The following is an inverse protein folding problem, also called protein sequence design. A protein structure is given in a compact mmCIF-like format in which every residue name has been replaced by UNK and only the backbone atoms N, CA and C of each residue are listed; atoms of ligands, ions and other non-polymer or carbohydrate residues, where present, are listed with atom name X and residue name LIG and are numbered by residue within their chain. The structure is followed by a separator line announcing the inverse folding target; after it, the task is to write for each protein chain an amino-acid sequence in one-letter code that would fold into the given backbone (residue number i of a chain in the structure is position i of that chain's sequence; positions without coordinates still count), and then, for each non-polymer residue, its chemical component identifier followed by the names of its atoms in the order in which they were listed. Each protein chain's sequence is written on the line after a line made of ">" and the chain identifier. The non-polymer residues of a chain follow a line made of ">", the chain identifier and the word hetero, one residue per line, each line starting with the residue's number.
data_IF_969644372118
#
_entry.id   IF_969644372118
#
_cell.length_a   1.000
_cell.length_b   1.000
_cell.length_c   1.000
_cell.angle_alpha   90.00
_cell.angle_beta   90.00
_cell.angle_gamma   90.00
#
_symmetry.space_group_name_H-M   'P 1'
#
loop_
_entity.id
_entity.type
_entity.pdbx_description
1 polymer ?
#
# COMPACT_ATOMS: atom_id res chain seq x y z
N UNK A 1 17.32 -27.85 -15.32
CA UNK A 1 15.99 -26.77 -14.80
C UNK A 1 16.57 -26.65 -13.45
N UNK A 2 17.15 -24.68 -13.67
CA UNK A 2 17.64 -24.53 -12.35
C UNK A 2 16.62 -24.46 -11.20
N UNK A 3 17.08 -24.06 -9.72
CA UNK A 3 16.15 -24.02 -9.32
C UNK A 3 15.22 -22.90 -9.00
N UNK A 4 15.90 -21.55 -9.70
CA UNK A 4 14.98 -20.51 -10.06
C UNK A 4 13.03 -21.42 -10.84
N UNK A 5 13.91 -21.60 -12.17
CA UNK A 5 12.48 -22.65 -12.65
C UNK A 5 11.57 -22.98 -11.95
N UNK A 6 12.50 -23.87 -11.40
CA UNK A 6 11.20 -24.96 -10.31
C UNK A 6 10.24 -24.22 -9.77
N UNK A 7 10.71 -22.98 -9.00
CA UNK A 7 9.87 -22.30 -8.31
C UNK A 7 9.06 -21.47 -9.12
N UNK A 8 9.41 -20.88 -10.24
CA UNK A 8 8.21 -20.14 -10.78
C UNK A 8 7.24 -21.09 -11.31
N UNK A 9 7.71 -22.57 -12.15
CA UNK A 9 6.90 -23.69 -12.47
C UNK A 9 6.21 -23.89 -11.19
N UNK A 10 6.39 -24.02 -9.96
CA UNK A 10 5.84 -24.33 -8.50
C UNK A 10 4.88 -23.01 -8.30
N UNK A 11 4.88 -21.54 -8.58
CA UNK A 11 4.13 -20.73 -8.46
C UNK A 11 2.98 -20.62 -9.45
N UNK A 12 3.52 -20.36 -10.60
CA UNK A 12 3.04 -20.62 -11.82
C UNK A 12 1.61 -22.03 -11.60
N UNK A 13 1.71 -22.75 -11.41
CA UNK A 13 1.29 -24.12 -10.85
C UNK A 13 0.23 -24.05 -9.23
N UNK A 14 1.00 -23.21 -8.51
CA UNK A 14 0.06 -23.18 -6.99
C UNK A 14 -0.92 -22.11 -7.01
N UNK A 15 -1.39 -21.15 -8.37
CA UNK A 15 -2.14 -20.11 -7.88
C UNK A 15 -2.08 -18.92 -9.22
N UNK A 16 -0.57 -18.98 -9.62
CA UNK A 16 -1.00 -18.21 -11.08
C UNK A 16 -0.78 -18.26 -12.29
N UNK A 17 -2.01 -19.30 -12.20
CA UNK A 17 -2.20 -19.85 -13.69
C UNK A 17 -3.10 -18.59 -14.56
N UNK A 18 -2.91 -18.52 -15.76
CA UNK A 18 -3.99 -17.55 -16.47
C UNK A 18 -5.08 -17.82 -16.15
N UNK A 19 -5.85 -16.75 -16.07
CA UNK A 19 -7.02 -16.43 -15.47
C UNK A 19 -8.29 -15.63 -16.69
N UNK A 20 -6.89 -14.83 -17.61
CA UNK A 20 -7.60 -13.37 -18.45
C UNK A 20 -7.47 -12.32 -17.81
N UNK A 21 -7.30 -12.22 -16.47
CA UNK A 21 -6.97 -10.66 -15.96
C UNK A 21 -5.63 -11.03 -15.38
N UNK A 22 -5.07 -11.88 -15.28
CA UNK A 22 -2.95 -11.62 -15.06
C UNK A 22 -2.39 -12.09 -15.99
N UNK A 23 -2.98 -11.79 -17.47
CA UNK A 23 -2.40 -12.04 -19.04
C UNK A 23 -0.93 -11.41 -18.50
N UNK A 24 -0.39 -10.04 -17.93
CA UNK A 24 0.99 -9.41 -18.41
C UNK A 24 2.01 -9.73 -17.43
N UNK A 25 1.45 -10.41 -16.74
CA UNK A 25 2.49 -11.01 -15.36
C UNK A 25 2.79 -12.92 -16.21
N UNK A 26 1.40 -13.32 -16.19
CA UNK A 26 1.34 -14.67 -16.63
C UNK A 26 2.72 -14.67 -17.85
N UNK A 27 2.26 -13.93 -18.70
CA UNK A 27 3.00 -13.62 -20.33
C UNK A 27 4.59 -13.58 -20.09
N UNK A 28 5.06 -11.99 -18.97
CA UNK A 28 6.35 -12.51 -18.31
C UNK A 28 6.90 -13.70 -17.87
N UNK A 29 6.27 -14.16 -16.62
CA UNK A 29 6.77 -15.66 -16.20
C UNK A 29 6.82 -16.72 -16.91
N UNK A 30 6.08 -17.13 -17.92
CA UNK A 30 6.05 -17.95 -18.68
C UNK A 30 7.18 -17.79 -19.71
N UNK A 31 7.33 -16.81 -19.86
CA UNK A 31 8.72 -16.48 -20.68
C UNK A 31 9.95 -16.49 -20.11
N UNK A 32 10.50 -16.51 -18.98
CA UNK A 32 11.31 -16.73 -18.48
C UNK A 32 11.54 -18.41 -18.01
N UNK A 33 10.01 -19.33 -18.13
CA UNK A 33 10.30 -21.05 -17.60
C UNK A 33 10.60 -21.35 -19.50
N UNK A 34 9.88 -20.39 -20.76
CA UNK A 34 10.70 -21.04 -21.77
C UNK A 34 12.35 -20.50 -22.58
N UNK A 35 12.56 -19.94 -21.32
CA UNK A 35 14.29 -19.24 -21.91
C UNK A 35 14.86 -20.54 -21.08
N UNK A 36 14.74 -20.72 -20.21
CA UNK A 36 15.18 -21.84 -19.08
C UNK A 36 15.14 -23.30 -19.41
N UNK A 37 13.91 -23.68 -19.81
CA UNK A 37 13.90 -24.87 -21.09
C UNK A 37 14.42 -25.13 -22.27
N UNK A 38 15.26 -23.14 -22.85
CA UNK A 38 15.98 -23.67 -23.93
C UNK A 38 14.62 -23.37 -25.36
N UNK A 39 13.49 -23.32 -25.14
CA UNK A 39 12.57 -23.44 -26.17
C UNK A 39 11.73 -22.43 -26.19
N UNK A 40 11.85 -21.54 -26.27
CA UNK A 40 11.41 -19.75 -26.74
C UNK A 40 11.45 -19.91 -27.74
N UNK A 41 12.43 -19.84 -28.12
CA UNK A 41 12.26 -19.62 -30.00
C UNK A 41 11.43 -20.49 -30.64
N UNK A 42 10.97 -21.08 -29.99
CA UNK A 42 9.35 -22.07 -30.86
C UNK A 42 8.48 -21.19 -30.30
N UNK A 43 8.43 -20.14 -30.16
CA UNK A 43 7.29 -19.11 -30.09
C UNK A 43 7.17 -18.27 -31.47
N UNK A 44 8.44 -17.87 -31.99
CA UNK A 44 8.46 -17.35 -33.02
C UNK A 44 9.09 -17.82 -34.64
N UNK A 45 9.30 -19.20 -33.89
CA UNK A 45 9.33 -20.07 -35.42
C UNK A 45 9.05 -21.38 -35.45
N UNK A 46 8.14 -21.10 -36.80
CA UNK A 46 7.56 -22.59 -37.61
C UNK A 46 8.91 -23.37 -38.24
N UNK A 47 9.26 -24.39 -38.19
CA UNK A 47 9.58 -25.46 -39.20
C UNK A 47 8.45 -26.40 -39.83
N UNK A 48 8.70 -26.08 -41.57
CA UNK A 48 7.85 -26.79 -41.97
C UNK A 48 9.05 -28.69 -42.08
N UNK A 49 7.74 -29.58 -42.05
CA UNK A 49 8.76 -30.70 -42.65
C UNK A 49 8.79 -30.73 -43.59
N UNK A 50 10.02 -31.22 -43.92
CA UNK A 50 11.00 -31.52 -45.01
C UNK A 50 10.68 -32.53 -45.42
N UNK A 51 10.87 -32.26 -47.14
CA UNK A 51 10.19 -33.27 -48.12
C UNK A 51 11.01 -34.47 -48.25
N UNK A 52 10.89 -35.95 -48.94
CA UNK A 52 11.35 -36.74 -48.81
C UNK A 52 12.41 -37.03 -49.41
N UNK A 53 13.59 -37.20 -49.04
CA UNK A 53 14.76 -37.69 -49.78
C UNK A 53 15.89 -38.33 -49.29
N UNK A 54 16.87 -38.55 -50.25
CA UNK A 54 17.74 -39.47 -49.82
C UNK A 54 19.30 -38.75 -49.50
N UNK A 55 19.63 -37.47 -49.37
CA UNK A 55 20.75 -36.65 -49.68
C UNK A 55 21.00 -36.64 -48.11
N UNK A 56 21.92 -36.71 -47.78
CA UNK A 56 22.94 -36.12 -46.28
C UNK A 56 22.28 -34.44 -45.86
N UNK A 57 22.15 -33.70 -46.63
CA UNK A 57 21.42 -32.91 -46.45
C UNK A 57 19.95 -32.69 -45.66
N UNK A 58 18.92 -34.00 -46.47
CA UNK A 58 18.13 -34.13 -45.82
C UNK A 58 17.75 -34.98 -44.63
N UNK A 59 18.57 -35.83 -44.52
CA UNK A 59 19.21 -36.65 -43.15
C UNK A 59 18.84 -35.31 -41.69
N UNK A 60 19.96 -34.51 -42.11
CA UNK A 60 20.27 -32.89 -41.34
C UNK A 60 18.97 -32.53 -41.39
N UNK A 61 18.18 -31.92 -42.06
CA UNK A 61 16.70 -31.26 -42.13
C UNK A 61 16.05 -31.95 -41.12
N UNK A 62 15.57 -33.62 -41.69
CA UNK A 62 14.54 -34.25 -40.71
C UNK A 62 15.26 -34.29 -39.33
N UNK A 63 16.67 -34.67 -38.93
CA UNK A 63 17.26 -34.61 -37.73
C UNK A 63 16.71 -33.33 -36.93
N UNK A 64 17.09 -32.34 -37.38
CA UNK A 64 16.80 -30.60 -37.21
C UNK A 64 14.95 -30.31 -36.50
N UNK A 65 14.22 -31.31 -37.80
CA UNK A 65 12.59 -31.49 -37.62
C UNK A 65 12.41 -32.36 -36.29
N UNK A 66 13.35 -32.96 -36.27
CA UNK A 66 12.78 -33.81 -34.98
C UNK A 66 13.26 -33.22 -33.42
N UNK A 67 14.19 -32.57 -33.56
CA UNK A 67 14.77 -31.55 -32.66
C UNK A 67 13.39 -30.54 -32.35
N UNK A 68 12.95 -29.57 -33.70
CA UNK A 68 11.97 -28.64 -33.56
C UNK A 68 10.62 -29.27 -33.22
N UNK A 69 10.64 -30.41 -33.22
CA UNK A 69 8.88 -30.67 -33.09
C UNK A 69 9.36 -31.52 -31.33
N UNK A 70 9.95 -31.94 -30.58
CA UNK A 70 10.44 -32.16 -29.79
C UNK A 70 10.26 -30.75 -28.64
N UNK A 71 11.05 -29.68 -29.07
CA UNK A 71 10.86 -28.42 -28.66
C UNK A 71 9.47 -27.55 -28.10
N UNK A 72 9.44 -27.65 -29.56
CA UNK A 72 7.63 -27.04 -29.83
C UNK A 72 6.53 -28.19 -28.53
N UNK A 73 6.60 -29.33 -28.50
CA UNK A 73 5.95 -29.74 -27.80
C UNK A 73 6.28 -29.50 -25.88
N UNK A 74 7.35 -29.67 -25.97
CA UNK A 74 8.02 -28.94 -24.47
C UNK A 74 7.24 -27.50 -24.24
N UNK A 75 7.22 -26.86 -25.50
CA UNK A 75 6.62 -25.29 -25.07
C UNK A 75 5.10 -25.02 -25.10
N UNK A 76 4.86 -26.05 -26.13
CA UNK A 76 3.09 -26.03 -25.90
C UNK A 76 2.63 -26.71 -24.29
N UNK A 77 3.50 -27.47 -23.71
CA UNK A 77 2.96 -28.68 -22.82
C UNK A 77 2.78 -27.37 -21.45
N UNK A 78 4.14 -26.43 -21.54
CA UNK A 78 4.31 -25.68 -20.37
C UNK A 78 3.44 -24.17 -20.67
N UNK A 79 3.15 -24.05 -21.92
CA UNK A 79 1.56 -23.01 -21.97
C UNK A 79 0.81 -23.51 -21.09
N UNK A 80 0.46 -24.86 -21.80
CA UNK A 80 -1.07 -25.67 -20.92
C UNK A 80 -0.67 -26.08 -19.55
N UNK A 81 -0.07 -26.09 -19.60
CA UNK A 81 0.24 -26.34 -17.78
C UNK A 81 -0.12 -25.38 -16.60
N UNK A 82 0.32 -23.81 -17.50
CA UNK A 82 0.37 -22.33 -16.68
C UNK A 82 -0.95 -21.89 -16.86
N UNK A 83 -1.67 -22.56 -17.25
CA UNK A 83 -3.27 -21.94 -17.12
C UNK A 83 -4.50 -22.39 -16.78
N UNK A 84 -5.96 -21.85 -16.56
CA UNK A 84 -6.66 -22.27 -15.81
C UNK A 84 -7.40 -23.82 -17.02
N UNK A 85 -8.09 -24.55 -16.47
CA UNK A 85 -8.69 -25.84 -17.03
C UNK A 85 -9.45 -25.42 -18.52
N UNK A 86 -10.01 -24.34 -18.26
CA UNK A 86 -10.97 -23.90 -18.98
C UNK A 86 -10.27 -23.34 -20.42
N UNK A 87 -9.40 -22.27 -20.19
CA UNK A 87 -8.31 -21.58 -21.21
C UNK A 87 -7.32 -23.08 -21.39
N UNK A 88 -6.93 -23.90 -21.06
CA UNK A 88 -6.41 -25.32 -21.38
C UNK A 88 -6.92 -26.09 -22.43
N UNK A 89 -8.14 -26.08 -22.15
CA UNK A 89 -9.14 -27.02 -23.45
C UNK A 89 -9.76 -25.83 -24.65
N UNK A 90 -9.49 -24.97 -24.21
CA UNK A 90 -9.46 -23.97 -25.47
C UNK A 90 -8.50 -23.51 -26.44
N UNK A 91 -7.32 -23.43 -25.57
CA UNK A 91 -6.06 -23.49 -26.43
C UNK A 91 -5.26 -24.96 -27.04
N UNK A 92 -5.90 -25.84 -26.54
CA UNK A 92 -5.21 -26.97 -27.01
C UNK A 92 -4.98 -27.75 -28.27
N UNK A 93 -5.96 -27.06 -29.31
CA UNK A 93 -6.15 -26.91 -30.62
C UNK A 93 -4.92 -26.74 -31.17
N UNK A 94 -4.45 -25.61 -31.11
CA UNK A 94 -3.44 -25.17 -31.71
C UNK A 94 -2.01 -25.90 -31.50
N UNK A 95 -1.75 -26.43 -32.80
CA UNK A 95 -0.63 -27.76 -32.98
C UNK A 95 0.89 -27.30 -32.78
N UNK A 96 1.07 -25.62 -32.39
CA UNK A 96 2.22 -25.20 -32.38
C UNK A 96 2.25 -24.55 -31.92
N UNK A 97 3.31 -24.04 -30.59
CA UNK A 97 3.74 -23.38 -29.89
C UNK A 97 3.26 -21.53 -30.05
N UNK A 98 3.95 -21.45 -31.20
CA UNK A 98 3.72 -20.49 -32.45
C UNK A 98 2.79 -19.97 -32.40
N UNK A 99 1.45 -20.52 -32.79
CA UNK A 99 0.49 -20.59 -32.80
C UNK A 99 -0.51 -20.55 -31.85
N UNK A 100 -0.22 -21.36 -30.89
CA UNK A 100 -0.66 -20.47 -29.30
C UNK A 100 -0.21 -19.50 -28.41
N UNK A 101 0.76 -18.89 -29.15
CA UNK A 101 1.34 -17.82 -28.15
C UNK A 101 0.52 -16.85 -28.83
N UNK A 102 0.67 -16.44 -30.44
CA UNK A 102 -0.04 -15.38 -31.46
C UNK A 102 -1.24 -15.18 -30.48
N UNK A 103 -2.21 -16.06 -30.82
CA UNK A 103 -3.60 -16.75 -30.47
C UNK A 103 -3.82 -15.79 -28.44
N UNK A 104 -3.34 -16.30 -27.64
CA UNK A 104 -2.71 -15.77 -26.42
C UNK A 104 -2.56 -14.45 -26.58
N UNK A 105 -1.71 -13.67 -27.46
CA UNK A 105 -1.53 -12.01 -27.46
C UNK A 105 -2.74 -11.44 -28.04
N UNK A 106 -3.44 -12.25 -28.72
CA UNK A 106 -4.69 -11.41 -29.51
C UNK A 106 -5.80 -11.93 -28.88
N UNK A 107 -6.19 -12.38 -27.99
CA UNK A 107 -7.18 -12.69 -27.19
C UNK A 107 -6.56 -11.90 -25.93
N UNK A 108 -5.97 -11.96 -24.89
CA UNK A 108 -5.37 -11.19 -23.91
C UNK A 108 -4.43 -10.07 -24.26
N UNK A 109 -3.26 -9.90 -25.12
CA UNK A 109 -2.11 -9.20 -25.23
C UNK A 109 -3.02 -7.82 -25.60
N UNK A 110 -4.01 -7.51 -26.64
CA UNK A 110 -4.54 -6.03 -26.30
C UNK A 110 -5.32 -5.80 -24.71
N UNK A 111 -4.91 -5.00 -24.25
CA UNK A 111 -5.38 -4.25 -23.33
C UNK A 111 -7.49 -3.88 -23.68
N UNK A 112 -8.16 -5.25 -23.27
CA UNK A 112 -9.39 -4.85 -23.79
C UNK A 112 -10.39 -3.82 -23.14
N UNK A 113 -11.22 -3.07 -23.92
CA UNK A 113 -11.89 -1.61 -23.36
C UNK A 113 -12.33 -2.02 -22.23
N UNK A 114 -12.54 -3.12 -21.44
CA UNK A 114 -13.85 -3.84 -20.60
C UNK A 114 -12.07 -3.47 -19.65
N UNK A 115 -11.19 -4.27 -19.74
CA UNK A 115 -10.15 -4.31 -18.96
C UNK A 115 -9.57 -2.81 -18.53
N UNK A 116 -9.53 -1.95 -19.61
CA UNK A 116 -9.37 -1.01 -19.21
C UNK A 116 -10.08 0.30 -18.73
N UNK A 117 -11.42 0.00 -18.82
CA UNK A 117 -12.45 0.52 -18.57
C UNK A 117 -12.50 0.29 -16.38
N UNK A 118 -12.47 -1.19 -16.40
CA UNK A 118 -12.40 -1.54 -14.98
C UNK A 118 -11.24 -1.52 -14.15
N UNK A 119 -9.99 -1.05 -14.55
CA UNK A 119 -8.73 -0.33 -14.12
C UNK A 119 -9.09 1.07 -13.56
N UNK A 120 -9.52 2.25 -14.64
CA UNK A 120 -9.71 3.44 -14.44
C UNK A 120 -10.88 3.68 -13.21
N UNK A 121 -11.90 2.30 -13.33
CA UNK A 121 -13.07 2.48 -12.63
C UNK A 121 -12.21 2.28 -10.85
N UNK A 122 -11.58 1.29 -11.01
CA UNK A 122 -11.24 0.73 -9.92
C UNK A 122 -9.85 2.42 -9.44
N UNK A 123 -9.18 2.86 -10.14
CA UNK A 123 -7.98 3.89 -9.79
C UNK A 123 -9.06 4.88 -9.29
N UNK A 124 -10.25 5.19 -10.02
CA UNK A 124 -10.67 6.45 -9.01
C UNK A 124 -11.84 6.28 -8.41
N UNK A 125 -12.10 5.42 -8.01
CA UNK A 125 -13.13 4.86 -6.51
C UNK A 125 -12.05 4.29 -5.59
N UNK A 126 -10.94 4.34 -5.96
CA UNK A 126 -10.40 3.95 -5.11
C UNK A 126 -10.08 5.17 -3.33
N UNK A 127 -10.16 4.87 -2.47
CA UNK A 127 -10.07 5.74 -1.14
C UNK A 127 -8.82 5.19 -0.11
N UNK A 128 -8.08 5.79 0.24
CA UNK A 128 -7.33 5.54 1.62
C UNK A 128 -8.35 5.10 2.86
N UNK A 129 -8.19 3.67 3.59
CA UNK A 129 -8.80 2.91 4.37
C UNK A 129 -8.22 3.53 5.46
N UNK A 130 -9.49 3.91 6.62
CA UNK A 130 -9.23 3.96 8.14
C UNK A 130 -7.56 3.44 8.43
N UNK A 131 -7.95 2.42 8.50
CA UNK A 131 -6.59 1.26 8.83
C UNK A 131 -5.18 1.13 8.07
N UNK A 132 -5.22 2.04 6.88
CA UNK A 132 -4.33 1.95 5.97
C UNK A 132 -3.18 3.35 6.47
N UNK A 133 -2.49 2.64 6.47
CA UNK A 133 -0.87 4.14 6.28
C UNK A 133 -0.92 4.94 5.35
N UNK A 134 -0.43 6.17 5.10
CA UNK A 134 -0.55 7.09 3.82
C UNK A 134 0.28 6.54 3.33
N UNK A 135 1.92 5.73 3.59
CA UNK A 135 2.75 5.29 2.97
C UNK A 135 2.47 3.57 1.90
N UNK A 136 1.39 2.99 2.68
CA UNK A 136 0.73 2.00 2.02
C UNK A 136 -0.24 2.58 1.09
N UNK A 137 -1.23 3.62 1.16
CA UNK A 137 -2.11 3.85 0.30
C UNK A 137 -1.72 4.87 -0.72
N UNK A 138 -0.24 4.86 -0.46
CA UNK A 138 0.64 5.54 -2.10
C UNK A 138 1.40 4.36 -2.80
N UNK A 139 1.88 3.37 -1.75
CA UNK A 139 2.48 2.38 -3.04
C UNK A 139 1.10 1.65 -3.71
N UNK A 140 -0.39 1.44 -3.41
CA UNK A 140 -1.79 0.87 -3.97
C UNK A 140 -1.69 1.79 -5.32
N UNK A 141 -1.74 3.25 -4.65
CA UNK A 141 -2.25 4.12 -6.26
C UNK A 141 -1.03 4.48 -7.27
N UNK A 142 0.18 4.43 -7.11
CA UNK A 142 1.64 3.88 -7.79
C UNK A 142 1.37 2.88 -8.15
N UNK A 143 0.52 1.77 -7.92
CA UNK A 143 0.67 0.21 -8.76
C UNK A 143 -0.34 0.50 -9.62
N UNK A 144 -1.30 1.06 -9.19
CA UNK A 144 -2.69 1.15 -9.99
C UNK A 144 -2.06 2.28 -11.60
N UNK A 145 -1.42 2.91 -11.14
CA UNK A 145 -0.87 4.32 -11.76
C UNK A 145 -0.09 3.27 -13.17
N UNK A 146 0.64 2.23 -12.65
CA UNK A 146 1.68 1.74 -13.42
C UNK A 146 1.01 0.47 -13.93
N UNK A 147 0.10 -0.05 -13.92
CA UNK A 147 -1.20 -0.88 -14.41
C UNK A 147 -1.97 -0.28 -15.39
N UNK A 148 -2.13 0.91 -15.49
CA UNK A 148 -2.71 1.99 -16.09
C UNK A 148 -1.66 1.74 -17.74
N UNK A 149 -0.73 2.33 -17.22
CA UNK A 149 0.34 2.57 -18.06
C UNK A 149 0.81 1.37 -18.71
N UNK A 150 0.58 0.22 -18.07
CA UNK A 150 0.74 -0.85 -19.15
C UNK A 150 -0.15 -1.67 -19.72
N UNK A 151 -1.30 -0.98 -19.41
CA UNK A 151 -2.35 -0.99 -20.22
C UNK A 151 -2.67 0.06 -21.57
N UNK A 152 -1.21 0.58 -21.42
CA UNK A 152 -1.13 1.98 -22.87
C UNK A 152 -2.12 3.04 -22.29
N UNK A 153 -2.90 3.15 -21.19
CA UNK A 153 -2.82 4.88 -20.86
C UNK A 153 -1.94 5.43 -19.86
N UNK A 154 -1.50 6.50 -20.53
CA UNK A 154 -0.62 7.69 -20.05
C UNK A 154 -1.55 8.69 -19.33
N UNK A 155 -1.22 8.65 -17.91
CA UNK A 155 -1.80 9.39 -17.08
C UNK A 155 -0.88 10.51 -17.08
N UNK A 156 -1.37 11.85 -17.10
CA UNK A 156 -0.47 13.30 -16.98
C UNK A 156 -0.29 13.60 -15.37
N UNK A 157 0.69 13.81 -15.34
CA UNK A 157 1.15 14.30 -13.54
C UNK A 157 0.02 15.10 -13.46
N UNK A 158 -0.79 16.00 -13.73
CA UNK A 158 -2.16 16.41 -12.81
C UNK A 158 -3.32 15.67 -12.71
N UNK A 159 -3.12 14.92 -13.56
CA UNK A 159 -4.24 13.50 -13.77
C UNK A 159 -3.92 12.50 -12.33
N UNK A 160 -2.66 12.68 -12.26
CA UNK A 160 -1.97 11.41 -11.00
C UNK A 160 -2.50 12.26 -9.41
N UNK A 161 -1.80 13.59 -9.50
CA UNK A 161 -1.98 14.48 -8.25
C UNK A 161 -3.39 14.18 -7.58
N UNK A 162 -4.05 14.65 -8.64
CA UNK A 162 -5.99 15.26 -8.60
C UNK A 162 -6.62 13.65 -8.12
N UNK A 163 -5.92 12.67 -8.36
CA UNK A 163 -6.45 11.52 -8.09
C UNK A 163 -6.23 10.70 -6.91
N UNK A 164 -4.73 11.26 -6.56
CA UNK A 164 -4.05 11.15 -5.17
C UNK A 164 -5.02 11.90 -3.66
N UNK A 165 -5.62 13.45 -4.50
CA UNK A 165 -5.89 14.19 -3.65
C UNK A 165 -7.82 13.79 -3.59
N UNK A 166 -8.14 13.40 -4.62
CA UNK A 166 -9.75 12.76 -4.51
C UNK A 166 -9.58 11.49 -3.42
N UNK A 167 -8.39 10.51 -3.18
CA UNK A 167 -8.36 9.20 -2.80
C UNK A 167 -8.27 9.42 -1.57
N UNK A 168 -8.00 10.29 -0.45
CA UNK A 168 -8.07 11.07 0.61
C UNK A 168 -9.12 11.44 1.26
N UNK A 169 -9.31 10.29 2.97
CA UNK A 169 -10.83 11.40 3.42
C UNK A 169 -10.76 12.28 3.70
N UNK A 170 -11.79 12.61 4.43
CA UNK A 170 -12.21 14.27 4.98
C UNK A 170 -11.25 14.64 5.66
N UNK A 171 -11.04 13.83 6.79
CA UNK A 171 -9.88 14.03 7.90
C UNK A 171 -8.89 15.29 6.95
N UNK A 172 -7.62 14.58 5.84
CA UNK A 172 -7.35 15.57 5.11
C UNK A 172 -7.86 16.57 4.37
N UNK A 173 -8.83 17.45 4.08
CA UNK A 173 -9.15 18.33 3.35
C UNK A 173 -8.25 19.45 3.55
N UNK A 174 -7.56 20.04 5.02
CA UNK A 174 -6.61 20.86 4.92
C UNK A 174 -5.90 20.71 3.49
N UNK A 175 -4.99 19.90 3.49
CA UNK A 175 -4.27 19.61 2.65
C UNK A 175 -4.40 18.92 1.13
N UNK A 176 -5.89 19.20 1.09
CA UNK A 176 -6.42 18.62 -0.46
C UNK A 176 -6.57 20.01 -0.55
N UNK A 177 -6.76 20.86 -0.08
CA UNK A 177 -6.90 22.33 -0.47
C UNK A 177 -5.21 23.58 -0.94
N UNK A 178 -4.56 23.10 0.16
CA UNK A 178 -3.21 23.47 0.16
C UNK A 178 -2.58 22.63 -1.08
N UNK A 179 -2.77 21.46 -1.95
CA UNK A 179 -2.54 21.15 -2.80
C UNK A 179 -2.79 21.58 -4.09
N UNK A 180 -4.13 21.49 -4.11
CA UNK A 180 -4.90 22.14 -5.21
C UNK A 180 -4.27 23.69 -5.96
N UNK A 181 -3.87 23.99 -4.73
CA UNK A 181 -3.13 25.67 -5.33
C UNK A 181 -1.90 25.96 -5.26
N UNK A 182 -0.66 24.65 -5.40
CA UNK A 182 0.43 24.85 -5.42
C UNK A 182 0.86 24.39 -6.48
N UNK A 183 1.47 25.22 -7.50
CA UNK A 183 1.93 25.58 -8.81
C UNK A 183 3.45 25.07 -9.17
N UNK A 184 4.09 24.24 -8.07
CA UNK A 184 5.26 24.34 -7.95
C UNK A 184 5.59 22.57 -7.76
N UNK A 185 4.43 22.05 -7.43
CA UNK A 185 4.81 20.39 -7.17
C UNK A 185 3.98 19.59 -7.77
N UNK A 186 4.14 18.96 -9.11
CA UNK A 186 2.50 18.37 -9.90
C UNK A 186 3.38 16.94 -9.95
N UNK A 187 4.13 16.21 -9.46
CA UNK A 187 4.16 14.65 -9.55
C UNK A 187 3.93 14.45 -8.21
N UNK A 188 3.24 13.07 -9.51
CA UNK A 188 3.06 11.72 -8.15
C UNK A 188 3.94 11.53 -6.91
N UNK A 189 5.57 11.83 -7.16
CA UNK A 189 6.64 11.91 -6.32
C UNK A 189 6.19 12.92 -4.80
N UNK A 190 5.86 13.75 -5.41
CA UNK A 190 6.18 15.59 -4.92
C UNK A 190 4.86 15.18 -3.86
N UNK A 191 3.53 15.32 -4.77
CA UNK A 191 2.31 15.05 -3.67
C UNK A 191 2.44 13.57 -2.36
N UNK A 192 3.50 12.64 -3.01
CA UNK A 192 3.79 11.69 -2.14
C UNK A 192 4.38 11.96 -0.81
N UNK A 193 5.48 12.84 -1.28
CA UNK A 193 6.72 13.35 -0.26
C UNK A 193 5.54 14.15 0.36
N UNK A 194 4.72 15.36 0.34
CA UNK A 194 3.94 16.03 1.28
C UNK A 194 3.44 15.32 2.25
N UNK A 195 2.29 14.62 1.53
CA UNK A 195 1.37 13.60 2.00
C UNK A 195 2.24 12.87 3.32
N UNK A 196 3.36 12.53 3.09
CA UNK A 196 4.07 11.41 3.90
C UNK A 196 4.62 12.51 5.27
N UNK A 197 5.27 13.53 4.82
CA UNK A 197 5.58 14.22 5.76
C UNK A 197 4.82 15.02 6.84
N UNK A 198 3.19 15.03 6.36
CA UNK A 198 1.60 16.09 6.80
C UNK A 198 1.52 14.37 7.95
N UNK A 199 1.92 13.47 7.58
CA UNK A 199 1.29 11.88 8.41
C UNK A 199 2.53 11.71 9.45
N UNK A 200 3.65 11.89 8.85
CA UNK A 200 4.63 12.09 10.05
C UNK A 200 4.15 13.10 11.05
N UNK A 201 3.88 14.33 10.82
CA UNK A 201 3.57 15.31 11.55
C UNK A 201 2.39 15.27 12.79
N UNK A 202 1.38 14.55 11.71
CA UNK A 202 -0.03 13.95 12.97
C UNK A 202 -0.08 13.32 13.37
N UNK A 203 1.33 12.16 13.51
CA UNK A 203 1.51 11.14 14.23
C UNK A 203 2.15 11.75 15.63
N UNK A 204 3.18 12.71 15.82
CA UNK A 204 4.32 13.35 16.65
C UNK A 204 3.29 14.09 17.08
N UNK A 205 1.97 14.46 16.51
CA UNK A 205 1.17 15.32 17.75
C UNK A 205 0.46 14.63 18.20
N UNK A 206 0.07 13.76 17.95
CA UNK A 206 -0.78 13.07 18.90
C UNK A 206 0.02 11.97 20.51
N UNK A 207 1.36 11.72 19.67
CA UNK A 207 2.14 11.36 20.89
C UNK A 207 2.52 12.15 22.19
N UNK A 208 2.67 13.65 21.32
CA UNK A 208 2.44 15.03 22.27
C UNK A 208 1.67 14.53 23.66
N UNK A 209 -0.02 14.74 22.96
CA UNK A 209 -0.51 14.74 23.31
C UNK A 209 -1.03 13.31 24.49
N UNK A 210 -1.39 12.18 24.41
CA UNK A 210 -1.03 11.24 25.00
C UNK A 210 0.00 11.40 26.09
N UNK A 211 1.18 11.67 25.82
CA UNK A 211 2.55 12.08 26.68
C UNK A 211 2.05 12.90 28.26
N UNK A 212 1.12 14.27 27.57
CA UNK A 212 0.43 15.03 28.39
C UNK A 212 -0.62 14.61 29.33
N UNK A 213 -1.22 13.71 28.95
CA UNK A 213 -2.63 13.08 28.90
C UNK A 213 -2.11 12.41 30.45
N UNK A 214 -1.20 11.04 30.03
CA UNK A 214 -0.95 10.27 31.19
C UNK A 214 -0.24 10.43 32.07
N UNK A 215 0.66 11.91 32.00
CA UNK A 215 1.50 12.54 33.04
C UNK A 215 0.52 13.53 33.84
N UNK A 216 -0.95 13.74 33.81
CA UNK A 216 -1.69 13.49 34.66
C UNK A 216 -2.74 13.32 35.62
N UNK A 217 -2.42 12.10 35.34
CA UNK A 217 -2.94 11.14 35.71
C UNK A 217 -2.19 9.92 36.92
N UNK A 218 -0.84 10.57 37.43
CA UNK A 218 0.06 10.22 38.23
C UNK A 218 -0.37 10.98 39.58
N UNK A 219 -1.17 11.15 39.75
CA UNK A 219 -2.23 11.68 41.34
C UNK A 219 -2.33 10.48 42.68
N UNK A 220 -0.81 10.32 43.34
CA UNK A 220 -0.64 9.92 44.89
C UNK A 220 -2.03 8.96 44.79
N UNK A 221 -1.32 7.33 45.10
CA UNK A 221 -1.82 6.76 46.06
C UNK A 221 -1.27 7.03 47.06
N UNK A 222 -2.00 7.54 48.57
CA UNK A 222 -1.29 7.91 49.35
C UNK A 222 -1.72 6.28 50.55
N UNK A 223 -0.88 5.43 50.51
CA UNK A 223 -0.99 4.61 51.60
C UNK A 223 -1.92 4.77 52.67
N UNK A 224 -3.29 4.04 53.22
CA UNK A 224 -3.46 4.08 54.41
C UNK A 224 -3.26 2.96 55.05
N UNK A 225 -2.17 3.14 56.45
CA UNK A 225 -2.55 1.69 57.17
C UNK A 225 -2.98 1.25 57.83
N UNK A 226 -3.23 0.01 58.64
CA UNK A 226 -4.14 -0.73 59.34
C UNK A 226 -4.17 -0.42 60.41
N UNK A 227 -5.00 0.00 61.03
CA UNK A 227 -5.34 -0.45 62.90
C UNK A 227 -6.65 -0.58 63.37
N UNK A 228 -7.41 -1.76 63.78
CA UNK A 228 -8.42 -1.70 64.17
C UNK A 228 -8.52 -1.74 65.62
N UNK A 229 -9.80 -1.34 66.31
CA UNK A 229 -10.59 -2.30 66.76
C UNK A 229 -11.17 -1.36 67.62
N UNK A 230 -12.85 -1.84 67.48
CA UNK A 230 -14.31 -1.45 69.23
C UNK A 230 -15.08 -0.06 68.15
N UNK A 231 -16.55 -0.66 67.89
CA UNK A 231 -17.68 -0.08 68.28
C UNK A 231 -17.80 -0.16 69.48
N UNK A 232 -18.76 0.43 70.48
CA UNK A 232 -20.36 1.31 69.88
C UNK A 232 -20.61 2.28 70.53
N UNK A 233 -21.59 3.33 70.16
CA UNK A 233 -22.53 3.95 70.64
C UNK A 233 -23.38 5.18 70.36
N UNK A 234 -24.34 5.30 69.84
CA UNK A 234 -25.55 6.18 69.89
C UNK A 234 -24.95 8.06 70.29
N UNK A 235 -25.59 8.74 69.52
CA UNK A 235 -27.12 9.80 69.30
C UNK A 235 -27.30 10.55 68.56
N UNK A 236 -28.29 10.53 67.73
CA UNK A 236 -29.05 11.48 67.13
C UNK A 236 -28.98 13.39 67.41
N UNK A 237 -29.49 13.60 66.03
CA UNK A 237 -29.63 15.12 65.80
C UNK A 237 -29.25 16.33 66.08
N UNK A 238 -30.03 17.01 64.66
CA UNK A 238 -30.04 18.84 64.66
C UNK A 238 -29.27 19.42 63.40
N UNK A 239 -30.23 18.97 61.85
CA UNK A 239 -30.88 20.35 61.80
C UNK A 239 -29.92 21.55 61.42
N UNK A 240 -29.15 22.26 60.45
CA UNK A 240 -29.71 23.18 59.90
C UNK A 240 -28.85 23.56 58.81
N UNK A 241 -29.43 24.41 57.49
CA UNK A 241 -28.95 25.14 56.90
C UNK A 241 -27.58 25.53 55.88
N UNK A 242 -27.98 25.27 54.53
CA UNK A 242 -26.58 25.93 53.72
C UNK A 242 -26.74 27.11 53.76
N UNK A 243 -25.55 27.79 53.91
CA UNK A 243 -25.23 28.79 53.29
C UNK A 243 -23.38 28.97 52.55
N UNK A 244 -23.71 29.52 51.37
CA UNK A 244 -22.22 29.20 50.71
C UNK A 244 -21.42 29.89 50.67
N UNK A 245 -20.24 29.51 50.84
CA UNK A 245 -18.89 29.93 50.89
C UNK A 245 -18.32 29.25 50.15
N UNK A 246 -17.81 30.19 49.02
CA UNK A 246 -16.40 29.91 48.18
C UNK A 246 -14.72 29.84 48.65
N UNK A 247 -14.62 28.41 48.81
CA UNK A 247 -12.86 28.20 49.40
C UNK A 247 -12.16 28.83 48.67
N UNK A 248 -11.33 29.37 49.21
CA UNK A 248 -9.79 29.57 49.38
C UNK A 248 -8.93 28.28 49.05
N UNK A 249 -8.31 28.36 47.51
CA UNK A 249 -7.74 27.48 47.81
C UNK A 249 -6.14 27.88 47.88
N UNK A 250 -5.88 28.01 48.82
CA UNK A 250 -4.09 28.80 49.10
C UNK A 250 -2.90 27.49 49.03
N UNK A 251 -3.04 27.26 47.09
CA UNK A 251 -1.92 25.86 47.31
C UNK A 251 -0.65 26.97 47.43
N UNK A 252 0.63 26.71 47.80
CA UNK A 252 1.84 27.53 47.37
C UNK A 252 2.40 27.18 46.26
N UNK A 253 2.46 28.00 45.27
CA UNK A 253 2.69 27.67 43.57
C UNK A 253 4.00 27.89 44.10
N UNK A 254 5.30 26.97 43.12
CA UNK A 254 6.14 27.11 43.02
C UNK A 254 6.96 28.57 41.89
N UNK A 255 7.37 29.53 42.91
CA UNK A 255 7.56 30.68 42.60
C UNK A 255 8.75 31.24 41.64
N UNK A 256 9.81 30.14 41.70
CA UNK A 256 11.28 29.52 41.30
C UNK A 256 11.10 30.08 39.53
N UNK A 257 10.36 29.73 38.65
CA UNK A 257 10.12 29.44 37.66
C UNK A 257 9.44 30.80 37.31
N UNK A 258 8.90 31.30 37.91
CA UNK A 258 7.37 32.61 37.00
C UNK A 258 8.61 33.57 36.98
N UNK A 259 7.90 34.39 35.61
CA UNK A 259 8.21 35.49 35.39
C UNK A 259 7.60 37.02 35.64
N UNK A 260 7.83 37.84 36.44
CA UNK A 260 7.36 38.90 36.42
C UNK A 260 6.67 39.54 35.35
N UNK A 261 5.75 39.89 35.04
CA UNK A 261 5.45 41.02 33.90
C UNK A 261 5.69 42.72 34.00
N UNK A 262 5.88 42.87 35.26
CA UNK A 262 6.36 44.32 35.53
C UNK A 262 8.07 44.50 35.28
N UNK A 263 8.59 43.96 35.68
CA UNK A 263 10.07 43.84 36.39
C UNK A 263 10.89 43.17 35.33
N UNK A 264 10.45 41.86 34.63
CA UNK A 264 10.77 40.74 34.13
C UNK A 264 11.75 39.64 35.44
N UNK A 265 11.94 39.72 36.26
CA UNK A 265 12.65 39.23 37.60
C UNK A 265 11.90 37.95 37.59
N UNK A 266 12.75 36.64 38.22
CA UNK A 266 12.13 35.52 38.54
C UNK A 266 11.57 35.43 39.58
N UNK A 267 10.78 35.08 40.36
CA UNK A 267 10.08 34.66 42.15
C UNK A 267 9.08 35.43 42.48
N UNK A 268 8.54 36.02 41.80
CA UNK A 268 7.44 36.82 42.47
C UNK A 268 6.21 36.85 41.29
N UNK A 269 4.90 37.22 41.75
CA UNK A 269 4.01 37.11 40.93
C UNK A 269 3.75 39.72 40.25
N UNK A 270 3.03 39.95 39.38
CA UNK A 270 3.39 40.95 39.28
C UNK A 270 2.49 41.90 40.13
N UNK A 271 1.92 41.48 41.20
CA UNK A 271 1.10 42.06 42.02
C UNK A 271 1.96 41.98 43.27
N UNK A 272 3.27 41.40 43.49
CA UNK A 272 4.12 41.69 44.51
C UNK A 272 5.55 41.87 44.34
N UNK A 273 5.45 42.86 43.12
CA UNK A 273 6.47 43.35 42.81
C UNK A 273 6.89 44.86 43.33
N UNK A 274 7.98 45.55 44.00
CA UNK A 274 8.32 46.66 44.20
C UNK A 274 8.98 47.69 43.65
N UNK A 275 9.22 47.48 41.87
CA UNK A 275 9.32 48.30 41.07
C UNK A 275 8.32 48.96 40.50
N UNK A 276 8.59 49.95 40.59
CA UNK A 276 7.58 51.36 39.66
C UNK A 276 7.05 50.59 38.66
N UNK A 277 5.73 50.48 38.44
CA UNK A 277 4.96 49.84 37.28
C UNK A 277 5.48 50.81 36.09
N UNK A 278 5.67 49.97 34.87
CA UNK A 278 5.52 49.90 33.41
C UNK A 278 4.27 50.57 32.76
#
# INVERSE_FOLDING_TARGET
>A
MSSACKNIIAELNRGDKLDGDNYDIWYRKVQYVLEEQEVKETLFHHMEEPEQGTTAQHEKDQQACVVWKRKNSIARITLLSCMQDVLMCEFEEYETAKGMWEALKDKFGATSATKLRRLNQKFNDYKKRPNQSMRQHLRIMSNMIRELKNAGQIMSNEQQVQAVLRSLPESWDHMKVQMTHNENEKTFEDISHHLELEDERLEASKSFSEANFASSNSGLKRKKGNMGHKAPYQSELKRQKKDAKRGKRGGKKDKTKMKCYNCSSLGHFSRECTEAKK
#
